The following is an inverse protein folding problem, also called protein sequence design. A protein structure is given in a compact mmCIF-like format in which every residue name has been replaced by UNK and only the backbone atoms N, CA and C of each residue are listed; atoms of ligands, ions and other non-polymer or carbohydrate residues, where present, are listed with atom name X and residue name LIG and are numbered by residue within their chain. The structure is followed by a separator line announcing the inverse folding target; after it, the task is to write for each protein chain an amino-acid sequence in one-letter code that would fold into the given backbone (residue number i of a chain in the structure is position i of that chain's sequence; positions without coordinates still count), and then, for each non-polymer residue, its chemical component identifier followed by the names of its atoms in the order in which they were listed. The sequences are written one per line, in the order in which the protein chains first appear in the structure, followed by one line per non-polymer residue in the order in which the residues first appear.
data_IF_090151862052
#
_entry.id   IF_090151862052
#
_cell.length_a   1.000
_cell.length_b   1.000
_cell.length_c   1.000
_cell.angle_alpha   90.00
_cell.angle_beta   90.00
_cell.angle_gamma   90.00
#
_symmetry.space_group_name_H-M   'P 1'
#
loop_
_entity.id
_entity.type
_entity.pdbx_description
1 polymer ?
#
# COMPACT_ATOMS: atom_id res chain seq x y z
N UNK A 1 5.43 -13.65 -7.54
CA UNK A 1 3.92 -13.59 -7.37
C UNK A 1 3.68 -14.16 -8.69
N UNK A 2 2.86 -15.30 -8.59
CA UNK A 2 2.31 -15.69 -10.02
C UNK A 2 0.73 -15.72 -10.06
N UNK A 3 -0.39 -15.06 -10.98
CA UNK A 3 -1.57 -15.85 -11.04
C UNK A 3 -1.84 -17.00 -11.84
N UNK A 4 -2.63 -17.80 -11.76
CA UNK A 4 -3.16 -18.67 -12.26
C UNK A 4 -4.35 -18.47 -12.17
N UNK A 5 -5.52 -18.98 -13.85
CA UNK A 5 -6.78 -18.37 -13.67
C UNK A 5 -6.99 -20.10 -13.84
N UNK A 6 -8.44 -20.78 -12.79
CA UNK A 6 -8.86 -21.63 -13.23
C UNK A 6 -9.99 -21.93 -13.96
N UNK A 7 -10.83 -20.49 -14.00
CA UNK A 7 -11.90 -20.61 -15.22
C UNK A 7 -11.86 -18.80 -15.35
N UNK A 8 -12.71 -18.40 -16.84
CA UNK A 8 -12.72 -16.78 -16.86
C UNK A 8 -13.86 -17.29 -17.97
N UNK A 9 -15.33 -16.27 -17.37
CA UNK A 9 -16.71 -16.47 -18.03
C UNK A 9 -17.36 -15.05 -17.67
N UNK A 10 -17.56 -14.79 -19.04
CA UNK A 10 -18.46 -13.38 -19.23
C UNK A 10 -17.56 -11.97 -18.45
N UNK A 11 -15.93 -12.82 -18.72
CA UNK A 11 -15.05 -11.45 -18.26
C UNK A 11 -14.59 -11.58 -16.56
N UNK A 12 -15.63 -12.63 -15.78
CA UNK A 12 -14.97 -12.91 -14.00
C UNK A 12 -14.07 -13.51 -14.54
N UNK A 13 -12.99 -13.46 -13.62
CA UNK A 13 -11.43 -14.30 -13.15
C UNK A 13 -11.62 -15.25 -12.01
N UNK A 14 -12.18 -16.57 -12.15
CA UNK A 14 -11.79 -17.29 -11.21
C UNK A 14 -10.23 -17.95 -11.29
N UNK A 15 -9.52 -17.51 -9.98
CA UNK A 15 -7.99 -17.88 -9.66
C UNK A 15 -7.49 -18.29 -8.04
N UNK A 16 -6.44 -17.96 -8.86
CA UNK A 16 -5.26 -18.16 -7.24
C UNK A 16 -3.91 -17.20 -7.66
N UNK A 17 -3.81 -16.24 -6.52
CA UNK A 17 -2.68 -15.36 -7.03
C UNK A 17 -1.62 -16.08 -5.82
N UNK A 18 -0.67 -16.47 -6.64
CA UNK A 18 0.24 -17.68 -5.51
C UNK A 18 1.74 -16.74 -5.17
N UNK A 19 2.54 -16.87 -4.64
CA UNK A 19 3.93 -16.59 -4.56
C UNK A 19 3.87 -14.83 -3.99
N UNK A 20 2.83 -14.61 -2.79
CA UNK A 20 2.62 -13.58 -2.56
C UNK A 20 3.75 -13.41 -0.64
N UNK A 21 4.03 -12.05 -0.27
CA UNK A 21 4.18 -11.90 0.69
C UNK A 21 6.12 -12.43 0.48
N UNK A 22 6.85 -11.68 1.26
CA UNK A 22 8.35 -11.71 1.56
C UNK A 22 8.87 -13.21 1.51
N UNK A 23 8.23 -14.27 2.08
CA UNK A 23 8.34 -15.33 2.49
C UNK A 23 7.89 -16.23 0.51
N UNK A 24 6.70 -15.57 0.30
CA UNK A 24 6.50 -16.24 -1.40
C UNK A 24 5.46 -17.65 -0.99
N UNK A 25 5.12 -17.62 0.23
CA UNK A 25 4.11 -19.00 0.90
C UNK A 25 2.63 -18.81 1.11
N UNK A 26 2.41 -17.20 0.64
CA UNK A 26 0.51 -17.13 0.85
C UNK A 26 0.13 -17.26 -0.52
N UNK A 27 -1.17 -17.42 -0.60
CA UNK A 27 -2.02 -17.29 -2.05
C UNK A 27 -2.68 -16.39 -1.67
N UNK A 28 -3.61 -16.24 -2.79
CA UNK A 28 -4.86 -14.66 -2.73
C UNK A 28 -5.81 -15.79 -3.87
N UNK A 29 -6.55 -16.54 -3.21
CA UNK A 29 -8.14 -16.56 -4.58
C UNK A 29 -8.57 -15.26 -4.93
N UNK A 30 -9.03 -15.36 -6.15
CA UNK A 30 -9.88 -14.46 -6.97
C UNK A 30 -11.22 -15.08 -7.48
N UNK A 31 -11.66 -14.27 -7.55
CA UNK A 31 -12.29 -12.90 -6.57
C UNK A 31 -12.22 -12.81 -5.69
N UNK A 32 -11.88 -12.17 -5.08
CA UNK A 32 -11.27 -12.12 -3.24
C UNK A 32 -11.29 -10.78 -2.52
N UNK A 33 -11.02 -10.45 -1.54
CA UNK A 33 -10.79 -9.31 -0.62
C UNK A 33 -9.90 -8.94 0.01
N UNK A 34 -9.41 -8.17 0.76
CA UNK A 34 -8.22 -7.73 1.40
C UNK A 34 -8.95 -7.28 2.92
N UNK A 35 -7.81 -7.81 4.00
CA UNK A 35 -8.49 -7.55 5.71
C UNK A 35 -8.19 -6.26 5.41
N UNK A 36 -9.44 -4.99 5.71
CA UNK A 36 -9.40 -3.66 6.19
C UNK A 36 -8.75 -3.51 7.35
N UNK A 37 -8.08 -2.62 7.77
CA UNK A 37 -7.15 -1.82 8.62
C UNK A 37 -7.07 -0.61 8.66
N UNK A 38 -7.26 0.15 9.93
CA UNK A 38 -7.32 1.32 10.55
C UNK A 38 -5.82 1.56 11.17
N UNK A 39 -4.82 2.81 10.79
CA UNK A 39 -3.43 2.54 11.43
C UNK A 39 -2.90 0.69 12.04
N UNK A 40 -2.98 -0.15 11.06
CA UNK A 40 -2.67 -1.44 11.14
C UNK A 40 -3.42 -2.27 11.93
N UNK A 41 -4.56 -1.92 12.58
CA UNK A 41 -5.27 -2.85 13.87
C UNK A 41 -6.74 -2.98 12.63
N UNK A 42 -7.30 -4.18 12.47
CA UNK A 42 -8.46 -4.09 12.21
C UNK A 42 -9.77 -3.45 13.32
N UNK A 43 -10.52 -2.92 12.90
CA UNK A 43 -11.84 -1.91 13.60
C UNK A 43 -12.29 -2.84 14.65
N UNK A 44 -12.26 -2.45 15.77
CA UNK A 44 -12.74 -2.68 16.48
C UNK A 44 -12.49 -4.48 16.89
N UNK A 45 -11.46 -4.76 17.06
CA UNK A 45 -11.18 -6.26 17.18
C UNK A 45 -9.49 -5.89 17.60
N UNK A 46 -9.85 -6.96 18.92
CA UNK A 46 -7.72 -7.20 18.99
C UNK A 46 -7.23 -7.95 18.68
N UNK A 47 -5.96 -8.99 18.66
CA UNK A 47 -5.65 -9.58 17.37
C UNK A 47 -5.88 -10.85 18.00
N UNK A 48 -6.25 -11.16 19.67
CA UNK A 48 -6.31 -12.27 20.11
C UNK A 48 -7.95 -12.53 19.90
N UNK A 49 -8.64 -11.89 19.45
CA UNK A 49 -10.20 -11.71 18.71
C UNK A 49 -10.30 -12.10 17.06
N UNK A 50 -9.56 -11.78 16.62
CA UNK A 50 -9.35 -11.56 15.15
C UNK A 50 -8.67 -13.03 15.14
N UNK A 51 -7.73 -13.82 15.91
CA UNK A 51 -7.95 -15.05 16.04
C UNK A 51 -8.80 -16.18 16.12
N UNK A 52 -9.69 -15.51 16.70
CA UNK A 52 -11.11 -16.41 16.66
C UNK A 52 -11.86 -16.68 15.55
N UNK A 53 -12.01 -15.68 14.70
CA UNK A 53 -12.34 -15.65 13.54
C UNK A 53 -11.59 -16.80 12.24
N UNK A 54 -12.41 -17.28 11.23
CA UNK A 54 -11.71 -18.30 10.20
C UNK A 54 -12.03 -17.68 9.05
N UNK A 55 -11.54 -18.22 8.04
CA UNK A 55 -11.45 -17.60 6.79
C UNK A 55 -11.18 -16.36 6.47
N UNK A 56 -10.22 -15.71 7.52
CA UNK A 56 -9.46 -14.22 7.15
C UNK A 56 -8.87 -14.10 5.70
N UNK A 57 -8.57 -12.88 5.15
CA UNK A 57 -7.96 -12.65 3.68
C UNK A 57 -6.30 -12.59 4.22
N UNK A 58 -5.94 -13.24 3.03
CA UNK A 58 -4.54 -13.73 3.23
C UNK A 58 -3.47 -12.32 3.16
N UNK A 59 -4.24 -11.11 2.78
CA UNK A 59 -3.40 -9.95 2.69
C UNK A 59 -4.18 -9.15 3.51
N UNK A 60 -3.62 -7.77 4.32
CA UNK A 60 -3.67 -7.38 5.19
C UNK A 60 -3.41 -6.00 4.37
N UNK A 61 -4.46 -4.99 4.27
CA UNK A 61 -4.16 -3.59 3.75
C UNK A 61 -4.02 -2.64 5.05
N UNK A 62 -3.18 -2.19 4.56
CA UNK A 62 -2.71 -0.91 5.21
C UNK A 62 -2.53 0.42 4.62
N UNK A 63 -2.67 1.70 5.14
CA UNK A 63 -3.25 2.73 3.98
C UNK A 63 -2.30 3.57 4.44
N UNK A 64 -1.40 4.43 3.54
CA UNK A 64 -0.36 5.65 4.12
C UNK A 64 -1.02 6.65 4.94
N UNK A 65 -2.15 7.39 4.51
CA UNK A 65 -2.80 8.28 5.06
C UNK A 65 -3.05 8.34 6.47
N UNK A 66 -2.88 6.94 7.01
CA UNK A 66 -3.32 6.69 8.57
C UNK A 66 -2.13 6.49 9.53
N UNK A 67 -1.12 5.96 8.49
CA UNK A 67 0.36 5.87 9.05
C UNK A 67 1.75 6.96 8.72
N UNK A 68 1.13 7.76 7.76
CA UNK A 68 2.08 8.75 7.30
C UNK A 68 2.36 9.94 8.98
N UNK A 69 1.40 10.02 9.60
CA UNK A 69 1.87 11.13 10.92
C UNK A 69 2.70 10.06 11.68
N UNK A 70 2.86 8.45 11.70
CA UNK A 70 3.50 8.22 12.20
C UNK A 70 4.83 7.55 12.05
N UNK A 71 4.99 8.24 10.85
CA UNK A 71 6.47 7.86 9.91
C UNK A 71 7.41 7.87 10.79
N UNK A 72 7.72 9.21 11.84
CA UNK A 72 9.32 9.10 12.28
C UNK A 72 9.31 7.72 13.36
N UNK A 73 7.98 7.88 13.94
CA UNK A 73 8.45 6.48 15.11
C UNK A 73 8.48 5.08 14.70
N UNK A 74 7.97 4.79 13.19
CA UNK A 74 7.64 3.70 12.47
C UNK A 74 9.43 3.65 11.84
N UNK A 75 10.02 4.70 11.44
CA UNK A 75 11.44 4.65 11.31
C UNK A 75 12.54 4.13 11.98
N UNK A 76 12.13 5.16 13.52
CA UNK A 76 13.13 4.49 14.80
C UNK A 76 13.00 2.84 15.11
N UNK A 77 11.19 2.62 15.32
CA UNK A 77 10.96 1.40 15.47
C UNK A 77 11.88 0.26 14.01
N UNK A 78 12.11 0.67 13.06
CA UNK A 78 12.71 -0.23 12.12
C UNK A 78 12.74 -1.60 12.09
N UNK A 79 11.57 -2.19 12.48
CA UNK A 79 11.22 -3.73 12.37
C UNK A 79 9.75 -3.53 11.62
N UNK A 80 9.14 -2.43 10.75
CA UNK A 80 7.96 -2.61 10.18
C UNK A 80 6.69 -2.27 11.09
N UNK A 81 6.07 -1.84 10.08
CA UNK A 81 4.57 -2.22 10.78
C UNK A 81 3.73 -3.09 11.37
N UNK A 82 4.07 -4.57 10.61
CA UNK A 82 3.53 -5.42 10.91
C UNK A 82 4.10 -6.02 12.26
N UNK A 83 5.43 -6.31 12.48
CA UNK A 83 5.79 -6.14 14.34
C UNK A 83 5.18 -5.29 15.09
N UNK A 84 4.63 -3.88 14.88
CA UNK A 84 5.01 -3.03 15.82
C UNK A 84 3.22 -2.81 16.05
N UNK A 85 2.44 -3.20 15.19
CA UNK A 85 1.09 -3.32 15.87
C UNK A 85 0.45 -4.96 15.77
N UNK A 86 1.37 -5.83 15.70
CA UNK A 86 1.69 -6.83 16.45
C UNK A 86 0.58 -7.90 15.76
N UNK A 87 0.58 -7.75 14.35
CA UNK A 87 -0.40 -8.25 13.17
C UNK A 87 0.25 -10.08 13.17
N UNK A 88 -0.73 -10.70 12.74
CA UNK A 88 -0.85 -12.01 12.31
C UNK A 88 0.07 -12.23 11.01
N UNK A 89 0.52 -13.59 10.90
CA UNK A 89 1.04 -13.81 9.80
C UNK A 89 0.10 -14.02 8.57
N UNK A 90 0.33 -12.61 8.16
CA UNK A 90 0.03 -11.60 6.48
C UNK A 90 0.50 -11.39 5.61
N UNK A 91 -0.17 -11.52 4.13
CA UNK A 91 0.60 -10.31 3.65
C UNK A 91 0.35 -8.83 3.70
N UNK A 92 0.77 -7.56 3.91
CA UNK A 92 1.13 -6.38 3.58
C UNK A 92 0.66 -5.85 2.19
N UNK A 93 -0.20 -5.31 2.29
CA UNK A 93 -0.83 -4.23 0.77
C UNK A 93 -1.11 -2.74 1.48
N UNK A 94 -0.23 -1.67 1.29
CA UNK A 94 -0.45 -0.37 1.23
C UNK A 94 -0.78 0.41 0.14
N UNK A 95 -2.09 0.77 0.69
CA UNK A 95 -2.79 1.94 -0.25
C UNK A 95 -2.32 3.37 0.15
N UNK A 96 -2.47 4.17 -1.36
CA UNK A 96 -2.10 5.65 -0.76
C UNK A 96 -2.94 5.96 0.35
N UNK A 97 -4.61 5.64 -0.05
CA UNK A 97 -5.81 6.37 0.56
C UNK A 97 -6.55 5.18 1.46
N UNK A 98 -7.21 5.77 2.84
CA UNK A 98 -8.16 4.45 3.41
C UNK A 98 -9.44 4.89 2.53
N UNK A 99 -10.30 3.76 2.10
CA UNK A 99 -11.18 3.59 0.81
C UNK A 99 -12.44 4.14 1.86
N UNK A 100 -12.65 3.83 3.14
CA UNK A 100 -13.58 4.44 3.90
C UNK A 100 -13.46 5.54 4.82
N UNK A 101 -12.45 6.23 3.96
CA UNK A 101 -12.76 8.28 4.24
C UNK A 101 -12.66 8.76 2.59
N UNK A 102 -13.13 9.65 2.49
CA UNK A 102 -12.82 10.42 2.03
C UNK A 102 -12.21 11.84 2.25
N UNK A 103 -11.44 11.89 1.33
CA UNK A 103 -10.17 12.70 1.18
C UNK A 103 -10.84 14.44 0.30
N UNK A 104 -10.35 15.33 0.72
CA UNK A 104 -10.98 16.84 -0.08
C UNK A 104 -9.94 16.60 -1.34
N UNK A 105 -10.21 16.93 -2.58
CA UNK A 105 -9.88 16.96 -3.47
C UNK A 105 -9.31 18.47 -3.76
N UNK A 106 -8.08 18.43 -5.09
CA UNK A 106 -7.28 19.38 -5.26
C UNK A 106 -6.02 19.26 -4.81
N UNK A 107 -5.89 18.63 -4.39
CA UNK A 107 -4.13 18.57 -3.94
C UNK A 107 -2.97 18.03 -4.33
N UNK A 108 -3.59 17.36 -5.64
CA UNK A 108 -2.37 16.42 -6.51
C UNK A 108 -1.78 17.80 -7.25
N UNK A 109 -0.51 18.04 -7.11
CA UNK A 109 0.30 18.33 -8.21
C UNK A 109 1.25 17.62 -9.05
N UNK A 110 2.44 18.38 -9.52
CA UNK A 110 3.21 17.44 -10.56
C UNK A 110 4.45 16.92 -10.00
N UNK A 111 4.20 17.28 -8.81
CA UNK A 111 5.44 16.96 -7.68
C UNK A 111 5.13 16.65 -6.35
N UNK A 112 3.34 16.53 -6.03
CA UNK A 112 3.37 16.42 -4.40
C UNK A 112 1.78 15.80 -4.70
N UNK A 113 1.25 14.87 -3.82
CA UNK A 113 0.17 14.33 -3.37
C UNK A 113 -0.04 14.27 -2.45
N UNK A 114 -1.20 15.31 -1.99
CA UNK A 114 -1.65 14.93 -0.45
C UNK A 114 -2.51 14.00 0.17
N UNK A 115 -2.87 13.43 1.06
CA UNK A 115 -3.11 12.14 2.31
C UNK A 115 -3.99 13.06 3.63
N UNK A 116 -4.29 13.01 4.46
CA UNK A 116 -5.31 13.19 5.06
C UNK A 116 -4.92 11.90 6.63
N UNK A 117 -4.55 12.56 7.47
CA UNK A 117 -4.56 11.39 8.50
C UNK A 117 -5.32 12.26 9.86
N UNK A 118 -4.99 11.94 10.87
CA UNK A 118 -6.32 12.47 12.16
C UNK A 118 -5.52 13.95 12.67
N UNK A 119 -4.32 13.99 12.42
CA UNK A 119 -3.88 15.69 12.35
C UNK A 119 -3.69 16.27 11.31
N UNK A 120 -4.39 15.73 10.57
CA UNK A 120 -4.54 16.96 8.77
C UNK A 120 -4.21 16.75 7.73
N UNK A 121 -3.49 17.46 6.79
CA UNK A 121 -3.64 17.48 5.83
C UNK A 121 -1.62 17.02 6.06
N UNK A 122 -1.20 15.72 5.02
CA UNK A 122 0.05 15.83 5.08
C UNK A 122 0.54 15.45 3.65
N UNK A 123 1.46 16.62 3.00
CA UNK A 123 2.13 16.66 1.66
C UNK A 123 3.09 15.39 1.28
N UNK A 124 3.19 14.75 0.20
CA UNK A 124 4.00 13.93 -0.21
C UNK A 124 4.54 14.10 -0.94
N UNK A 125 5.95 13.97 -1.35
CA UNK A 125 6.54 14.39 -2.27
C UNK A 125 7.15 13.02 -2.52
N UNK A 126 7.41 12.35 -3.66
CA UNK A 126 7.64 10.81 -3.93
C UNK A 126 9.11 10.59 -3.15
N UNK A 127 9.93 11.42 -2.61
CA UNK A 127 11.38 11.22 -1.73
C UNK A 127 10.16 11.01 -0.40
N UNK A 128 9.72 11.36 0.33
CA UNK A 128 8.79 11.33 1.27
C UNK A 128 7.81 10.27 1.15
N UNK A 129 7.57 9.73 0.33
CA UNK A 129 6.68 8.56 0.48
C UNK A 129 7.19 7.61 0.40
N UNK A 130 8.29 7.41 -0.66
CA UNK A 130 9.28 6.09 -0.53
C UNK A 130 10.02 5.89 0.95
N UNK A 131 10.29 7.24 1.82
CA UNK A 131 10.63 7.25 2.78
C UNK A 131 9.76 6.73 3.74
N UNK A 132 8.42 6.81 3.63
CA UNK A 132 7.56 6.38 4.87
C UNK A 132 7.15 4.47 4.44
N UNK A 133 7.64 3.98 3.21
CA UNK A 133 7.17 2.99 2.49
C UNK A 133 8.42 2.10 2.84
N UNK A 134 9.78 2.47 2.98
CA UNK A 134 10.70 1.99 3.56
C UNK A 134 10.58 1.74 5.34
N UNK A 135 9.61 2.75 5.66
CA UNK A 135 9.18 2.86 7.01
C UNK A 135 8.15 1.25 7.64
N UNK A 136 7.15 1.64 6.43
CA UNK A 136 5.79 0.91 6.75
C UNK A 136 6.61 -0.14 6.65
N UNK A 137 7.82 -0.79 5.53
CA UNK A 137 7.70 -2.17 4.86
C UNK A 137 7.14 -3.21 4.63
N UNK A 138 6.09 -3.03 3.45
CA UNK A 138 4.70 -3.72 2.91
C UNK A 138 5.63 -4.50 1.97
N UNK A 139 4.70 -5.86 1.88
CA UNK A 139 4.78 -6.42 0.36
C UNK A 139 4.63 -5.95 -0.65
N UNK A 140 3.51 -4.71 -0.74
CA UNK A 140 3.01 -4.26 -1.93
C UNK A 140 2.65 -3.64 -1.46
N UNK A 141 2.72 -2.54 -2.34
CA UNK A 141 2.16 -0.88 -1.93
C UNK A 141 1.94 -0.25 -2.93
N UNK A 142 0.63 0.22 -3.24
CA UNK A 142 0.13 1.42 -4.55
C UNK A 142 1.06 2.15 -4.40
N UNK A 143 1.16 2.45 -6.23
CA UNK A 143 2.32 3.41 -6.05
C UNK A 143 1.54 5.38 -6.07
N UNK A 144 2.33 6.55 -5.67
CA UNK A 144 1.82 7.59 -5.77
C UNK A 144 0.83 8.21 -7.32
N UNK A 145 -0.63 8.58 -7.21
CA UNK A 145 -1.12 8.60 -8.24
C UNK A 145 -2.32 9.52 -8.44
N UNK A 146 -2.37 10.54 -9.33
CA UNK A 146 -3.60 11.37 -9.71
C UNK A 146 -4.64 10.69 -9.32
N UNK A 147 -5.32 10.17 -8.62
CA UNK A 147 -6.87 9.57 -8.71
C UNK A 147 -8.22 10.69 -8.60
N UNK A 148 -8.00 11.79 -8.88
CA UNK A 148 -8.99 12.89 -8.35
C UNK A 148 -9.31 12.84 -9.87
N UNK A 149 -10.11 11.45 -10.87
CA UNK A 149 -10.72 11.81 -11.87
C UNK A 149 -12.06 11.62 -11.98
N UNK A 150 -12.45 11.27 -10.76
CA UNK A 150 -13.87 10.79 -10.52
C UNK A 150 -15.05 11.47 -10.74
N UNK A 151 -14.91 12.66 -10.54
CA UNK A 151 -16.15 14.02 -10.69
C UNK A 151 -16.87 14.18 -12.04
N UNK A 152 -17.64 14.43 -11.56
CA UNK A 152 -18.76 14.46 -13.00
C UNK A 152 -18.01 15.66 -13.70
N UNK A 153 -18.44 15.73 -15.06
CA UNK A 153 -17.84 16.77 -15.76
C UNK A 153 -16.07 16.98 -15.67
N UNK A 154 -14.94 15.96 -15.50
CA UNK A 154 -13.76 16.01 -15.82
C UNK A 154 -13.51 15.86 -16.98
N UNK A 155 -12.41 17.11 -17.09
CA UNK A 155 -12.26 17.24 -18.78
C UNK A 155 -11.17 16.12 -19.09
N UNK A 156 -11.35 16.09 -20.49
CA UNK A 156 -10.55 15.12 -21.29
C UNK A 156 -8.98 15.69 -20.74
N UNK A 157 -8.66 17.36 -20.96
CA UNK A 157 -7.24 17.29 -20.27
C UNK A 157 -6.61 17.19 -18.62
N UNK A 158 -8.02 17.35 -17.72
CA UNK A 158 -7.59 16.86 -16.62
C UNK A 158 -7.43 15.40 -16.50
N UNK A 159 -8.03 14.36 -17.23
CA UNK A 159 -7.55 13.02 -17.08
C UNK A 159 -6.25 12.77 -17.90
N UNK A 160 -6.13 13.47 -19.02
CA UNK A 160 -4.53 13.19 -19.71
C UNK A 160 -3.74 13.45 -18.29
N UNK A 161 -4.01 15.29 -17.92
CA UNK A 161 -2.94 15.67 -16.97
C UNK A 161 -2.75 14.22 -15.57
N UNK A 162 -3.72 13.56 -15.17
CA UNK A 162 -3.42 12.71 -14.00
C UNK A 162 -2.76 11.25 -14.56
N UNK A 163 -2.97 11.02 -15.87
CA UNK A 163 -1.96 10.16 -16.01
C UNK A 163 -0.72 10.29 -15.98
N UNK A 164 -0.36 11.59 -17.08
CA UNK A 164 1.36 11.95 -17.50
C UNK A 164 1.92 12.32 -15.58
N UNK A 165 0.92 12.74 -14.85
CA UNK A 165 1.82 13.08 -13.20
C UNK A 165 1.83 11.65 -12.70
N UNK A 166 0.23 10.43 -12.90
CA UNK A 166 0.67 9.20 -12.10
C UNK A 166 2.21 8.36 -12.87
N UNK A 167 2.08 8.57 -13.79
CA UNK A 167 3.41 7.88 -14.70
C UNK A 167 5.38 8.57 -14.09
N UNK A 168 4.62 9.88 -14.18
CA UNK A 168 5.57 10.20 -14.04
C UNK A 168 6.55 9.80 -12.09
N UNK A 169 5.16 9.45 -11.72
CA UNK A 169 5.32 9.51 -10.20
C UNK A 169 5.70 8.03 -10.07
N UNK A 170 5.36 6.74 -11.32
CA UNK A 170 5.49 5.78 -10.76
C UNK A 170 7.12 5.85 -10.83
N UNK A 171 7.64 6.19 -12.02
CA UNK A 171 8.98 6.48 -12.73
C UNK A 171 9.87 6.47 -11.32
N UNK A 172 9.78 7.54 -10.60
CA UNK A 172 10.39 8.58 -9.68
C UNK A 172 10.53 7.15 -8.40
N UNK A 173 9.14 6.50 -8.23
CA UNK A 173 9.27 5.58 -7.64
C UNK A 173 9.92 4.20 -7.58
N UNK A 174 10.18 4.09 -8.83
CA UNK A 174 10.71 2.57 -9.36
C UNK A 174 12.23 3.13 -9.13
N UNK A 175 12.61 4.12 -9.36
CA UNK A 175 14.28 4.73 -9.31
C UNK A 175 14.29 4.34 -8.07
N UNK A 176 13.89 5.31 -7.27
CA UNK A 176 14.37 5.15 -5.76
C UNK A 176 13.59 3.63 -5.03
N UNK A 177 13.03 3.07 -5.38
CA UNK A 177 12.41 1.70 -5.18
C UNK A 177 13.52 0.80 -5.62
N UNK A 178 14.46 0.38 -6.78
CA UNK A 178 15.82 -0.05 -7.20
C UNK A 178 16.98 0.19 -6.17
N UNK A 179 17.16 1.62 -5.91
CA UNK A 179 18.24 2.12 -4.98
C UNK A 179 18.34 1.75 -3.99
N UNK A 180 16.88 1.35 -3.06
CA UNK A 180 16.98 0.66 -1.54
C UNK A 180 17.13 -0.73 -2.01
N UNK A 181 16.58 -1.71 -2.56
CA UNK A 181 16.75 -2.89 -2.90
C UNK A 181 18.91 -3.39 -3.02
N UNK A 182 19.27 -2.85 -3.67
CA UNK A 182 20.39 -2.95 -3.84
C UNK A 182 21.46 -2.87 -2.97
N UNK A 183 20.94 -1.62 -2.13
CA UNK A 183 21.43 -0.98 -0.83
C UNK A 183 21.47 -2.40 0.49
N UNK A 184 20.25 -2.95 0.36
CA UNK A 184 19.85 -4.20 1.22
C UNK A 184 20.74 -5.25 0.55
N UNK A 185 20.90 -5.70 -0.11
CA UNK A 185 21.62 -6.72 -0.72
C UNK A 185 23.07 -6.63 -0.54
N UNK A 186 23.60 -5.23 -0.50
CA UNK A 186 24.71 -4.93 0.13
C UNK A 186 25.21 -5.17 1.54
N UNK A 187 24.36 -4.86 1.82
CA UNK A 187 24.16 -4.57 3.55
C UNK A 187 24.65 -6.18 4.04
N UNK A 188 23.46 -6.81 3.82
CA UNK A 188 23.40 -8.37 3.97
C UNK A 188 24.59 -9.16 3.46
N UNK A 189 24.78 -8.84 2.03
CA UNK A 189 26.32 -9.54 1.89
C UNK A 189 27.45 -8.96 2.88
N UNK A 190 27.80 -7.85 3.40
CA UNK A 190 28.57 -7.19 4.50
C UNK A 190 28.60 -7.58 5.79
N UNK A 191 27.37 -8.83 6.48
CA UNK A 191 27.30 -9.16 7.45
C UNK A 191 26.99 -10.43 7.89
N UNK A 192 27.70 -11.52 6.35
CA UNK A 192 27.94 -12.96 6.85
C UNK A 192 29.23 -13.18 6.36
#
# INVERSE_FOLDING_TARGET
MRLDLSRVAQGCRLGVLTGLGKSGQHSLEVPGCLLYTRCATVPHLTQDTLHTLRDLPSVTQVSVDSLAEHHEVLEEFKEGVRKFAGLHDTVLFCSLHDSANTSPAGHVTNKTVSVWGSGGRIELTVARFMAIQAAIQPDCYQSMADGETWQAGTSRKRVRKAVDRTLAHLDECLVLHQKTQVGTQKHRLNTC
#
